data_IF_145261615531
#
_entry.id   IF_145261615531
#
_cell.length_a   1.000
_cell.length_b   1.000
_cell.length_c   1.000
_cell.angle_alpha   90.00
_cell.angle_beta   90.00
_cell.angle_gamma   90.00
#
_symmetry.space_group_name_H-M   'P 1'
#
loop_
_entity.id
_entity.type
_entity.pdbx_description
1 polymer ?
#
# COMPACT_ATOMS: atom_id res chain seq x y z
N UNK A 1 -33.58 -6.55 -3.81
CA UNK A 1 -34.92 -6.71 -2.61
C UNK A 1 -35.74 -5.82 -2.39
N UNK A 2 -36.84 -6.23 -2.37
CA UNK A 2 -38.19 -5.18 -2.19
C UNK A 2 -38.36 -5.62 -0.58
N UNK A 3 -38.37 -4.75 0.50
CA UNK A 3 -38.99 -5.63 1.92
C UNK A 3 -37.96 -6.62 2.40
N UNK A 4 -36.59 -6.94 2.16
CA UNK A 4 -35.86 -8.23 2.67
C UNK A 4 -36.09 -9.36 1.98
N UNK A 5 -37.12 -9.74 0.68
CA UNK A 5 -37.19 -10.27 0.05
C UNK A 5 -36.32 -9.98 -1.09
N UNK A 6 -36.14 -11.17 -1.99
CA UNK A 6 -35.33 -11.61 -3.16
C UNK A 6 -36.56 -11.83 -4.16
N UNK A 7 -36.53 -10.69 -4.40
CA UNK A 7 -37.49 -10.58 -6.03
C UNK A 7 -36.57 -11.39 -7.28
N UNK A 8 -37.35 -12.46 -8.05
CA UNK A 8 -36.22 -12.66 -9.24
C UNK A 8 -36.80 -11.61 -10.10
N UNK A 9 -36.10 -11.41 -11.19
CA UNK A 9 -35.53 -10.69 -11.87
C UNK A 9 -36.14 -11.28 -13.27
N UNK A 10 -37.86 -11.01 -13.56
CA UNK A 10 -38.18 -11.83 -15.00
C UNK A 10 -38.11 -11.58 -16.06
N UNK A 11 -37.62 -10.11 -16.45
CA UNK A 11 -37.49 -9.52 -17.50
C UNK A 11 -36.56 -8.20 -17.62
N UNK A 12 -35.66 -8.14 -18.06
CA UNK A 12 -34.33 -7.32 -18.69
C UNK A 12 -34.56 -6.46 -19.90
N UNK A 13 -34.97 -5.49 -19.68
CA UNK A 13 -35.41 -4.58 -21.20
C UNK A 13 -33.99 -3.55 -21.05
N UNK A 14 -32.48 -3.50 -22.49
CA UNK A 14 -32.10 -2.87 -22.26
C UNK A 14 -32.09 -1.81 -23.43
N UNK A 15 -32.44 -0.73 -22.78
CA UNK A 15 -32.57 0.61 -24.09
C UNK A 15 -31.31 1.43 -24.10
N UNK A 16 -30.80 1.26 -25.56
CA UNK A 16 -29.62 1.91 -25.59
C UNK A 16 -30.00 3.01 -26.39
N UNK A 17 -29.19 4.31 -25.88
CA UNK A 17 -29.78 6.01 -26.17
C UNK A 17 -28.86 6.15 -27.25
N UNK A 18 -29.84 6.73 -28.68
CA UNK A 18 -29.31 7.22 -29.56
C UNK A 18 -29.28 8.91 -30.12
N UNK A 19 -28.66 9.44 -30.52
CA UNK A 19 -28.66 10.76 -30.69
C UNK A 19 -28.63 11.65 -29.04
N UNK A 20 -29.47 12.63 -29.46
CA UNK A 20 -29.31 13.59 -28.38
C UNK A 20 -30.16 12.75 -27.02
N UNK A 21 -30.28 11.94 -26.83
CA UNK A 21 -31.07 11.03 -25.80
C UNK A 21 -29.31 10.84 -25.51
N UNK A 22 -29.10 10.39 -26.00
CA UNK A 22 -27.33 9.97 -25.57
C UNK A 22 -26.46 10.99 -25.22
N UNK A 23 -26.39 12.24 -26.10
CA UNK A 23 -25.80 13.50 -25.61
C UNK A 23 -26.00 13.89 -23.85
N UNK A 24 -27.32 13.87 -23.82
CA UNK A 24 -28.00 14.39 -22.80
C UNK A 24 -27.82 13.77 -21.66
N UNK A 25 -27.67 11.82 -21.52
CA UNK A 25 -27.46 11.30 -20.80
C UNK A 25 -25.71 11.46 -20.24
N UNK A 26 -25.10 11.84 -21.10
CA UNK A 26 -23.84 12.25 -21.09
C UNK A 26 -23.40 13.49 -20.04
N UNK A 27 -23.95 14.38 -20.41
CA UNK A 27 -23.79 15.73 -19.36
C UNK A 27 -24.42 15.38 -18.33
N UNK A 28 -25.87 14.20 -17.96
CA UNK A 28 -25.98 14.37 -17.22
C UNK A 28 -25.17 13.45 -16.07
N UNK A 29 -24.70 12.44 -16.65
CA UNK A 29 -23.27 11.86 -15.37
C UNK A 29 -22.12 12.12 -15.43
N UNK A 30 -21.89 13.68 -16.17
CA UNK A 30 -20.89 14.61 -16.20
C UNK A 30 -21.42 15.31 -14.93
N UNK A 31 -22.44 15.41 -14.73
CA UNK A 31 -23.01 16.26 -13.56
C UNK A 31 -23.42 18.46 -14.07
N UNK A 32 -23.21 18.39 -15.68
CA UNK A 32 -22.58 19.55 -16.28
C UNK A 32 -24.26 19.67 -16.96
N UNK A 33 -25.27 19.24 -16.96
CA UNK A 33 -26.74 19.17 -17.45
C UNK A 33 -27.38 20.90 -16.54
N UNK A 34 -27.86 21.21 -17.74
CA UNK A 34 -28.83 22.18 -17.41
C UNK A 34 -30.44 22.12 -17.12
N UNK A 35 -30.96 22.56 -16.05
CA UNK A 35 -32.71 22.38 -15.73
C UNK A 35 -33.37 22.03 -16.88
N UNK A 36 -32.99 22.76 -18.24
CA UNK A 36 -33.87 22.63 -19.70
C UNK A 36 -33.91 21.24 -20.40
N UNK A 37 -32.60 21.15 -20.68
CA UNK A 37 -31.81 19.88 -20.59
C UNK A 37 -32.54 18.96 -20.19
N UNK A 38 -32.30 18.96 -18.51
CA UNK A 38 -32.85 17.94 -17.88
C UNK A 38 -34.35 17.45 -17.90
N UNK A 39 -35.02 18.33 -18.37
CA UNK A 39 -36.51 18.20 -18.58
C UNK A 39 -36.59 17.48 -20.04
N UNK A 40 -36.00 17.78 -20.74
CA UNK A 40 -35.83 17.24 -22.44
C UNK A 40 -35.71 15.75 -22.44
N UNK A 41 -34.26 15.57 -21.44
CA UNK A 41 -33.70 14.19 -21.12
C UNK A 41 -34.82 13.40 -20.57
N UNK A 42 -35.67 14.08 -19.23
CA UNK A 42 -37.04 12.92 -18.91
C UNK A 42 -38.06 12.46 -19.89
N UNK A 43 -38.45 13.51 -20.50
CA UNK A 43 -39.71 13.48 -21.70
C UNK A 43 -39.15 12.71 -22.80
N UNK A 44 -38.10 12.64 -23.20
CA UNK A 44 -37.34 11.44 -24.24
C UNK A 44 -37.05 10.41 -23.86
N UNK A 45 -36.63 9.98 -22.48
CA UNK A 45 -36.48 8.72 -21.70
C UNK A 45 -37.91 8.28 -21.44
N UNK A 46 -38.76 9.25 -21.02
CA UNK A 46 -40.56 8.42 -20.68
C UNK A 46 -40.98 7.86 -21.95
N UNK A 47 -40.76 8.80 -23.07
CA UNK A 47 -41.49 8.62 -24.63
C UNK A 47 -40.74 6.92 -24.87
N UNK A 48 -39.42 6.58 -24.70
CA UNK A 48 -38.80 5.40 -25.18
C UNK A 48 -38.80 4.39 -24.32
N UNK A 49 -39.03 4.80 -23.06
CA UNK A 49 -38.72 3.96 -22.03
C UNK A 49 -40.22 3.53 -21.27
N UNK A 50 -40.98 4.06 -21.84
CA UNK A 50 -42.64 4.07 -21.15
C UNK A 50 -42.65 3.85 -19.86
N UNK A 51 -41.54 4.52 -18.53
CA UNK A 51 -41.61 5.02 -17.24
C UNK A 51 -41.56 6.36 -17.22
N UNK A 52 -42.16 6.41 -15.86
CA UNK A 52 -42.65 7.79 -16.07
C UNK A 52 -41.51 8.09 -14.35
N UNK A 53 -40.87 9.09 -14.70
CA UNK A 53 -39.48 9.19 -13.90
C UNK A 53 -39.65 10.64 -13.04
N UNK A 54 -41.37 11.06 -12.09
CA UNK A 54 -41.67 11.73 -11.70
C UNK A 54 -40.69 12.03 -10.58
N UNK A 55 -40.51 13.14 -10.09
CA UNK A 55 -39.53 13.72 -9.11
C UNK A 55 -40.70 13.89 -7.95
N UNK A 56 -41.25 12.84 -7.40
CA UNK A 56 -42.30 13.05 -6.38
C UNK A 56 -42.34 11.95 -5.77
N UNK A 57 -42.25 11.84 -4.53
CA UNK A 57 -42.31 10.51 -3.52
C UNK A 57 -43.31 10.13 -4.24
N UNK A 58 -42.86 8.57 -4.61
CA UNK A 58 -43.51 6.87 -4.16
C UNK A 58 -43.44 6.02 -5.46
N UNK A 59 -42.73 6.50 -6.31
CA UNK A 59 -42.15 5.35 -7.05
C UNK A 59 -40.52 5.13 -6.90
N UNK A 60 -40.18 4.17 -6.88
CA UNK A 60 -38.71 3.34 -5.92
C UNK A 60 -37.82 3.13 -7.50
N UNK A 61 -38.21 4.00 -8.73
CA UNK A 61 -37.52 4.30 -9.93
C UNK A 61 -35.80 5.08 -9.63
N UNK A 62 -35.09 4.48 -8.99
CA UNK A 62 -33.67 4.92 -9.41
C UNK A 62 -32.72 4.76 -10.82
N UNK A 63 -32.74 5.55 -11.04
CA UNK A 63 -31.53 5.72 -12.16
C UNK A 63 -30.10 4.89 -11.94
N UNK A 64 -30.57 4.12 -12.17
CA UNK A 64 -29.09 2.88 -12.08
C UNK A 64 -28.23 2.44 -13.17
N UNK A 65 -26.92 3.52 -13.12
CA UNK A 65 -26.43 2.83 -14.18
C UNK A 65 -25.77 1.70 -14.06
N UNK A 66 -26.19 0.71 -15.16
CA UNK A 66 -25.79 -0.76 -15.22
C UNK A 66 -24.56 -1.19 -14.92
N UNK A 67 -23.29 -0.27 -15.13
CA UNK A 67 -22.20 -0.42 -14.96
C UNK A 67 -21.63 -0.77 -13.75
N UNK A 68 -22.37 -0.58 -12.91
CA UNK A 68 -22.33 -0.89 -11.33
C UNK A 68 -23.00 -2.22 -11.04
N UNK A 69 -24.29 -2.49 -11.77
CA UNK A 69 -25.10 -3.75 -11.19
C UNK A 69 -24.22 -5.20 -11.45
N UNK A 70 -23.68 -5.34 -10.31
CA UNK A 70 -22.58 -6.81 -10.03
C UNK A 70 -21.76 -6.47 -9.11
N UNK A 71 -21.24 -4.87 -8.68
CA UNK A 71 -20.66 -4.20 -7.85
C UNK A 71 -21.19 -4.21 -6.64
N UNK A 72 -20.99 -5.66 -5.75
CA UNK A 72 -21.90 -5.71 -4.15
C UNK A 72 -22.39 -4.60 -3.32
N UNK A 73 -23.37 -5.03 -3.25
CA UNK A 73 -23.96 -4.29 -1.68
C UNK A 73 -22.78 -3.45 -1.17
N UNK A 74 -22.61 -2.06 -0.65
CA UNK A 74 -21.74 -1.10 0.31
C UNK A 74 -21.77 0.01 -0.52
N UNK A 75 -21.64 0.70 -1.86
CA UNK A 75 -21.44 1.85 -2.09
C UNK A 75 -22.91 2.69 -1.84
N UNK A 76 -22.34 3.31 -0.71
CA UNK A 76 -23.55 4.16 -0.09
C UNK A 76 -23.32 5.44 -0.95
N UNK A 77 -24.23 5.91 -1.82
CA UNK A 77 -24.43 7.10 -2.24
C UNK A 77 -24.46 8.39 -1.69
N UNK A 78 -23.83 8.75 -2.91
CA UNK A 78 -23.44 10.57 -2.65
C UNK A 78 -24.68 11.20 -1.57
N UNK A 79 -24.02 11.48 -0.50
CA UNK A 79 -24.91 12.86 0.53
C UNK A 79 -24.47 14.13 0.44
N UNK A 80 -25.47 14.39 -0.74
CA UNK A 80 -25.43 16.07 -1.49
C UNK A 80 -25.88 16.87 0.18
N UNK A 81 -25.25 17.71 0.54
CA UNK A 81 -25.44 18.79 1.84
C UNK A 81 -26.55 19.29 1.48
N UNK A 82 -27.69 18.94 2.21
CA UNK A 82 -28.11 20.19 2.20
C UNK A 82 -28.64 20.39 4.06
N UNK A 83 -28.46 21.25 4.12
CA UNK A 83 -28.57 22.29 5.84
C UNK A 83 -30.36 21.95 5.71
N UNK A 84 -30.34 21.17 6.81
CA UNK A 84 -32.06 21.85 7.56
C UNK A 84 -31.67 21.25 9.27
N UNK A 85 -31.49 22.63 9.69
CA UNK A 85 -32.22 22.28 11.12
C UNK A 85 -33.42 22.28 11.29
N UNK A 86 -33.57 21.60 12.36
CA UNK A 86 -34.88 21.20 12.91
C UNK A 86 -34.73 21.20 14.50
N UNK A 87 -34.57 22.28 15.49
CA UNK A 87 -35.36 22.68 16.62
C UNK A 87 -34.94 21.31 17.84
N UNK A 88 -34.76 21.46 18.93
CA UNK A 88 -34.94 20.72 20.40
C UNK A 88 -36.16 19.69 20.40
N UNK A 89 -35.16 18.77 20.91
CA UNK A 89 -35.41 18.69 22.68
C UNK A 89 -34.33 17.75 23.45
N UNK A 90 -33.93 17.88 24.34
CA UNK A 90 -33.35 17.64 25.61
C UNK A 90 -34.23 16.45 25.83
N UNK A 91 -32.93 15.30 26.07
CA UNK A 91 -33.29 14.53 27.05
C UNK A 91 -32.13 13.98 27.60
N UNK A 92 -32.11 14.85 28.73
CA UNK A 92 -30.90 14.27 29.44
C UNK A 92 -31.20 12.72 29.70
N UNK A 93 -29.73 12.24 29.81
CA UNK A 93 -29.24 10.73 30.59
C UNK A 93 -28.23 10.94 31.40
N UNK A 94 -28.50 10.74 32.57
CA UNK A 94 -27.30 11.01 33.32
C UNK A 94 -26.77 9.66 33.84
N UNK A 95 -26.00 9.51 33.64
CA UNK A 95 -25.09 8.50 34.07
C UNK A 95 -24.20 9.46 34.80
N UNK A 96 -23.62 8.24 36.05
CA UNK A 96 -23.12 8.42 37.69
C UNK A 96 -21.65 9.10 37.14
N UNK A 97 -20.76 10.23 37.55
CA UNK A 97 -19.37 9.99 37.81
C UNK A 97 -18.73 9.04 38.39
N UNK A 98 -17.58 9.05 37.87
CA UNK A 98 -16.78 8.41 38.42
C UNK A 98 -15.49 8.80 38.90
N UNK A 99 -15.60 9.51 40.30
CA UNK A 99 -14.54 10.35 40.63
C UNK A 99 -13.22 9.72 40.85
N UNK A 100 -12.20 10.40 40.26
CA UNK A 100 -11.39 9.87 40.03
C UNK A 100 -9.86 10.84 40.57
N UNK A 101 -10.07 11.14 41.89
CA UNK A 101 -9.13 12.26 42.05
C UNK A 101 -7.67 11.98 42.34
N UNK A 102 -6.71 12.47 42.30
CA UNK A 102 -5.33 12.86 42.25
C UNK A 102 -4.58 12.13 41.08
N UNK A 103 -4.07 12.27 40.07
CA UNK A 103 -2.89 12.44 39.91
C UNK A 103 -2.02 13.91 39.38
N UNK A 104 -1.00 13.87 40.61
CA UNK A 104 -0.35 15.77 40.16
C UNK A 104 0.37 15.21 39.16
N UNK A 105 0.19 15.63 37.80
CA UNK A 105 1.44 16.07 37.35
C UNK A 105 1.86 17.54 37.28
N UNK A 106 3.15 17.99 37.72
CA UNK A 106 4.05 19.25 37.95
C UNK A 106 4.04 19.89 36.53
N UNK A 107 3.32 20.41 36.18
CA UNK A 107 3.72 22.06 35.25
C UNK A 107 4.69 22.49 35.42
N UNK A 108 5.46 22.56 34.77
CA UNK A 108 6.49 23.99 34.72
C UNK A 108 6.25 24.25 32.90
N UNK A 109 5.91 25.83 33.56
CA UNK A 109 6.16 27.05 31.92
C UNK A 109 7.17 26.98 31.92
N UNK A 110 7.42 26.65 30.57
CA UNK A 110 9.26 27.46 29.86
C UNK A 110 8.55 28.42 29.10
N UNK A 111 8.50 29.62 29.53
CA UNK A 111 8.59 31.02 28.79
C UNK A 111 9.27 31.24 27.78
N UNK A 112 8.59 32.41 26.58
CA UNK A 112 8.90 32.51 25.15
C UNK A 112 9.76 33.33 25.85
N UNK A 113 11.55 33.48 24.90
CA UNK A 113 12.29 34.70 24.37
C UNK A 113 12.61 34.51 23.20
N UNK A 114 12.14 35.09 22.09
CA UNK A 114 12.23 35.59 20.99
C UNK A 114 13.26 36.72 21.04
N UNK A 115 14.51 36.88 20.53
CA UNK A 115 15.54 38.00 20.48
C UNK A 115 15.59 37.90 19.08
N UNK A 116 15.24 39.20 18.60
CA UNK A 116 15.08 39.60 17.51
C UNK A 116 16.43 40.24 17.12
N UNK A 117 17.41 39.48 16.05
CA UNK A 117 18.76 40.13 15.24
C UNK A 117 18.40 41.23 14.60
N UNK A 118 17.76 42.44 14.83
CA UNK A 118 18.57 43.50 13.99
C UNK A 118 19.80 43.76 13.31
N UNK A 119 20.32 43.77 12.19
CA UNK A 119 21.64 43.58 11.20
C UNK A 119 21.45 44.89 10.27
N UNK A 120 22.42 46.00 11.12
CA UNK A 120 22.21 47.12 10.08
C UNK A 120 22.71 47.09 8.60
N UNK A 121 22.18 47.88 7.77
CA UNK A 121 22.29 48.44 6.86
C UNK A 121 23.62 49.32 7.24
N UNK A 122 24.87 49.06 6.30
CA UNK A 122 25.37 50.61 6.15
C UNK A 122 25.90 50.48 4.95
N UNK A 123 25.88 51.92 4.24
CA UNK A 123 25.86 52.29 2.81
C UNK A 123 27.32 53.05 3.29
N UNK A 124 28.36 52.63 2.56
CA UNK A 124 29.19 53.94 1.61
C UNK A 124 29.90 53.26 0.32
N UNK A 125 29.54 54.38 -0.58
CA UNK A 125 30.12 54.09 -2.13
C UNK A 125 31.65 54.41 -2.00
N UNK A 126 32.42 53.61 -3.08
CA UNK A 126 33.42 54.28 -3.67
C UNK A 126 33.95 53.57 -5.38
N UNK A 127 34.23 54.73 -6.00
CA UNK A 127 34.95 54.28 -7.32
C UNK A 127 35.70 53.95 -7.39
N UNK A 128 36.50 52.73 -8.38
CA UNK A 128 37.43 52.86 -9.27
C UNK A 128 37.96 52.14 -9.93
N UNK A 129 38.31 51.86 -11.03
CA UNK A 129 39.79 51.41 -12.07
C UNK A 129 39.56 49.85 -12.32
N UNK A 130 39.02 49.56 -13.39
CA UNK A 130 38.91 48.04 -14.48
C UNK A 130 41.13 47.75 -14.67
N UNK A 131 41.44 46.84 -13.92
CA UNK A 131 43.15 46.19 -14.57
C UNK A 131 42.01 45.01 -14.68
N UNK A 132 42.19 44.30 -16.00
CA UNK A 132 41.54 43.37 -16.46
C UNK A 132 43.08 42.37 -16.35
N UNK A 133 42.60 41.64 -15.43
CA UNK A 133 43.83 40.27 -14.70
C UNK A 133 42.65 39.44 -15.47
N UNK A 134 43.39 38.37 -16.86
CA UNK A 134 43.31 37.57 -17.19
C UNK A 134 43.20 36.26 -16.25
N UNK A 135 42.39 35.86 -16.09
CA UNK A 135 41.83 34.93 -15.40
C UNK A 135 41.67 33.77 -16.35
N UNK A 136 42.96 33.03 -16.14
CA UNK A 136 43.22 31.83 -16.67
C UNK A 136 42.60 31.05 -16.51
N UNK A 137 41.56 30.03 -17.18
CA UNK A 137 40.53 30.04 -16.63
C UNK A 137 40.96 27.85 -16.71
N UNK A 138 41.31 27.43 -15.68
CA UNK A 138 41.67 26.44 -15.50
C UNK A 138 40.47 25.25 -15.63
N UNK A 139 40.53 24.86 -16.82
CA UNK A 139 39.70 23.98 -16.64
C UNK A 139 39.28 22.84 -16.01
N UNK A 140 38.32 22.74 -15.28
CA UNK A 140 37.71 21.82 -14.31
C UNK A 140 38.01 20.60 -14.68
N UNK A 141 38.84 20.14 -14.06
CA UNK A 141 39.32 18.74 -14.90
C UNK A 141 37.74 17.66 -14.62
N UNK A 142 37.65 16.86 -15.90
CA UNK A 142 36.52 16.58 -15.99
C UNK A 142 36.47 15.55 -14.88
N UNK A 143 35.83 14.89 -14.50
CA UNK A 143 35.62 14.08 -12.79
C UNK A 143 35.45 12.63 -13.86
N UNK A 144 36.48 12.00 -13.73
CA UNK A 144 36.17 10.28 -14.43
C UNK A 144 35.01 9.76 -13.90
N UNK A 145 34.42 9.68 -14.68
CA UNK A 145 33.44 8.65 -14.19
C UNK A 145 33.46 7.47 -14.26
N UNK A 146 33.60 7.60 -12.76
CA UNK A 146 34.07 6.46 -12.00
C UNK A 146 32.97 4.97 -12.10
N UNK A 147 33.51 4.04 -13.08
CA UNK A 147 32.63 3.39 -13.84
C UNK A 147 32.02 2.51 -12.41
N UNK A 148 30.62 2.46 -12.62
CA UNK A 148 29.76 2.11 -11.26
C UNK A 148 30.11 0.62 -11.30
N UNK A 149 30.42 0.13 -10.29
CA UNK A 149 30.74 -1.05 -9.72
C UNK A 149 29.13 -1.94 -10.16
N UNK A 150 29.45 -3.21 -10.84
CA UNK A 150 28.63 -4.02 -11.22
C UNK A 150 27.41 -4.90 -10.30
N UNK A 151 26.48 -3.79 -10.22
CA UNK A 151 25.42 -4.58 -8.75
C UNK A 151 25.29 -6.13 -8.61
N UNK A 152 25.75 -6.75 -7.36
CA UNK A 152 25.65 -8.29 -7.30
C UNK A 152 24.27 -8.84 -7.87
N UNK A 153 24.16 -9.56 -8.65
CA UNK A 153 22.92 -10.28 -8.98
C UNK A 153 22.74 -11.13 -8.31
N UNK A 154 21.55 -11.10 -7.55
CA UNK A 154 20.68 -11.69 -6.65
C UNK A 154 20.68 -13.13 -6.97
N UNK A 155 21.32 -14.28 -6.35
CA UNK A 155 20.96 -15.42 -7.62
C UNK A 155 19.93 -15.82 -7.16
N UNK A 156 18.77 -16.37 -7.92
CA UNK A 156 17.21 -16.73 -8.00
C UNK A 156 17.98 -18.65 -7.21
N UNK A 157 17.09 -19.13 -6.48
CA UNK A 157 16.98 -20.38 -5.90
C UNK A 157 16.46 -21.52 -6.90
N UNK A 158 17.17 -22.45 -7.03
CA UNK A 158 16.58 -23.42 -8.35
C UNK A 158 15.69 -23.94 -8.39
N UNK A 159 14.81 -23.54 -7.09
CA UNK A 159 13.32 -23.92 -7.42
C UNK A 159 12.04 -23.11 -8.78
N UNK A 160 12.70 -22.17 -8.52
CA UNK A 160 12.37 -21.15 -9.48
C UNK A 160 12.57 -21.04 -10.67
N UNK A 161 11.39 -21.36 -11.90
CA UNK A 161 11.97 -21.44 -13.28
C UNK A 161 11.45 -20.07 -13.73
N UNK A 162 12.53 -19.41 -14.77
CA UNK A 162 12.16 -18.22 -15.50
C UNK A 162 11.05 -19.22 -17.05
N UNK A 163 10.12 -18.55 -16.99
CA UNK A 163 9.78 -18.34 -18.38
C UNK A 163 9.02 -17.29 -19.28
N UNK A 164 9.42 -17.83 -20.72
CA UNK A 164 8.58 -16.36 -21.08
C UNK A 164 7.55 -16.75 -22.06
N UNK A 165 6.15 -15.33 -21.58
CA UNK A 165 5.09 -15.77 -21.97
C UNK A 165 4.77 -15.53 -23.62
N UNK A 166 3.51 -15.84 -23.97
CA UNK A 166 3.37 -15.71 -25.26
C UNK A 166 2.90 -13.78 -25.65
N UNK A 167 2.50 -13.57 -24.67
CA UNK A 167 2.09 -12.22 -24.08
C UNK A 167 2.70 -11.47 -22.95
N UNK A 168 2.99 -10.15 -23.10
CA UNK A 168 2.96 -9.02 -22.02
C UNK A 168 2.51 -9.06 -20.95
N UNK A 169 2.14 -9.64 -19.60
CA UNK A 169 1.22 -9.64 -18.51
C UNK A 169 1.44 -8.72 -17.73
N UNK A 170 0.73 -7.80 -17.23
CA UNK A 170 1.04 -7.38 -15.80
C UNK A 170 1.74 -8.00 -14.67
N UNK A 171 3.02 -7.55 -14.51
CA UNK A 171 4.39 -8.34 -13.49
C UNK A 171 3.76 -7.63 -12.01
N UNK A 172 4.66 -8.49 -11.06
CA UNK A 172 4.86 -8.10 -9.87
C UNK A 172 5.99 -8.29 -8.92
N UNK A 173 6.41 -7.93 -7.99
CA UNK A 173 7.14 -8.73 -6.89
C UNK A 173 6.46 -8.41 -5.78
N UNK A 174 6.78 -9.05 -4.73
CA UNK A 174 6.44 -9.37 -3.60
C UNK A 174 7.60 -8.51 -2.28
N UNK A 175 7.04 -7.71 -1.38
CA UNK A 175 7.37 -7.69 -0.30
C UNK A 175 6.78 -7.58 1.24
N UNK A 176 7.51 -7.58 1.72
CA UNK A 176 6.68 -8.10 3.12
C UNK A 176 7.42 -7.27 4.41
N UNK A 177 6.62 -6.85 5.33
CA UNK A 177 7.21 -5.96 6.89
C UNK A 177 7.79 -7.44 7.75
N UNK A 178 9.25 -7.19 7.88
CA UNK A 178 10.13 -8.07 8.61
C UNK A 178 10.86 -7.00 9.68
N UNK A 179 10.46 -6.92 11.15
CA UNK A 179 10.88 -6.30 11.77
C UNK A 179 10.64 -4.81 11.72
N UNK A 180 10.04 -4.15 11.46
CA UNK A 180 9.50 -3.09 11.65
C UNK A 180 10.02 -2.69 10.35
N UNK A 181 11.41 -3.47 9.22
CA UNK A 181 10.94 -2.68 7.80
C UNK A 181 10.40 -3.37 6.65
N UNK A 182 10.29 -3.14 5.53
CA UNK A 182 10.14 -3.35 4.37
C UNK A 182 11.12 -3.81 3.43
N UNK A 183 11.03 -5.23 3.40
CA UNK A 183 12.16 -5.61 3.37
C UNK A 183 11.77 -6.78 1.41
N UNK A 184 12.06 -5.85 0.34
CA UNK A 184 11.99 -6.70 -1.35
C UNK A 184 12.15 -8.40 -1.14
N UNK A 185 11.31 -9.56 -1.68
CA UNK A 185 11.22 -10.95 -1.88
C UNK A 185 12.01 -10.99 -3.19
N UNK A 186 12.66 -12.14 -3.14
CA UNK A 186 13.10 -12.85 -4.25
C UNK A 186 12.28 -14.03 -4.71
N UNK A 187 11.85 -14.12 -6.02
CA UNK A 187 11.76 -13.69 -6.89
C UNK A 187 11.32 -12.75 -8.02
N UNK A 188 11.86 -12.15 -8.94
CA UNK A 188 11.28 -10.99 -9.43
C UNK A 188 11.23 -11.33 -11.19
N UNK A 189 10.59 -11.03 -12.14
CA UNK A 189 9.12 -10.36 -11.48
C UNK A 189 8.19 -11.95 -12.07
N UNK A 190 7.46 -11.52 -11.28
CA UNK A 190 5.84 -12.45 -11.03
C UNK A 190 4.45 -12.44 -11.65
N UNK A 191 3.93 -13.41 -12.01
CA UNK A 191 2.99 -12.44 -12.42
C UNK A 191 1.68 -12.63 -11.32
N UNK A 192 0.48 -12.18 -11.23
CA UNK A 192 -0.56 -12.03 -10.03
C UNK A 192 -1.15 -12.92 -9.42
N UNK A 193 -1.24 -14.03 -10.02
CA UNK A 193 -1.59 -15.33 -9.73
C UNK A 193 -0.28 -15.97 -8.79
N UNK A 194 0.59 -15.92 -9.28
CA UNK A 194 2.35 -16.71 -9.12
C UNK A 194 2.55 -15.49 -7.59
N UNK A 195 2.50 -14.34 -7.94
CA UNK A 195 2.64 -13.15 -6.64
C UNK A 195 1.84 -13.81 -5.31
N UNK A 196 0.65 -13.85 -5.83
CA UNK A 196 -0.56 -13.92 -4.51
C UNK A 196 -0.19 -15.54 -3.63
N UNK A 197 0.41 -16.66 -4.40
CA UNK A 197 0.19 -17.98 -3.96
C UNK A 197 1.98 -17.67 -3.32
N UNK A 198 2.86 -16.67 -3.66
CA UNK A 198 4.38 -16.46 -2.94
C UNK A 198 4.08 -16.05 -1.95
N UNK A 199 3.24 -14.72 -1.75
CA UNK A 199 3.34 -13.93 -0.67
C UNK A 199 2.24 -14.50 0.12
N UNK A 200 1.46 -15.60 0.24
CA UNK A 200 1.09 -16.56 1.03
C UNK A 200 1.82 -16.90 1.26
N UNK A 201 2.61 -18.14 1.35
CA UNK A 201 3.53 -18.74 1.55
C UNK A 201 4.74 -18.32 1.91
N UNK A 202 5.18 -17.10 2.09
CA UNK A 202 6.15 -16.17 2.92
C UNK A 202 5.41 -15.80 3.70
N UNK A 203 4.27 -15.53 4.12
CA UNK A 203 3.39 -15.20 5.23
C UNK A 203 3.66 -16.31 6.29
N UNK A 204 2.90 -17.27 5.95
CA UNK A 204 2.44 -18.38 6.60
C UNK A 204 4.18 -19.18 7.24
N UNK A 205 4.75 -18.98 6.65
CA UNK A 205 6.31 -19.37 6.57
C UNK A 205 7.18 -18.45 7.19
N UNK A 206 6.80 -17.45 7.93
CA UNK A 206 7.74 -16.29 8.69
C UNK A 206 7.26 -15.72 9.78
N UNK A 207 8.10 -15.02 10.47
CA UNK A 207 7.02 -14.17 11.36
C UNK A 207 6.62 -12.93 10.88
N UNK A 208 6.22 -12.51 9.48
CA UNK A 208 5.84 -11.25 8.73
C UNK A 208 4.71 -11.75 8.45
N UNK A 209 3.35 -11.23 9.12
CA UNK A 209 2.62 -11.58 8.86
C UNK A 209 1.37 -9.68 8.26
N UNK A 210 2.76 -8.89 7.65
CA UNK A 210 1.90 -8.21 6.70
C UNK A 210 2.98 -7.77 4.98
N UNK A 211 2.19 -8.36 4.21
CA UNK A 211 2.79 -8.13 2.71
C UNK A 211 2.20 -7.22 1.35
N UNK A 212 2.95 -7.15 0.73
CA UNK A 212 2.34 -5.95 -0.15
C UNK A 212 2.66 -6.74 -1.79
N UNK A 213 2.24 -6.73 -2.81
CA UNK A 213 2.51 -6.21 -4.07
C UNK A 213 2.89 -4.93 -4.43
N UNK A 214 4.41 -4.98 -5.01
CA UNK A 214 4.41 -3.85 -6.10
C UNK A 214 4.09 -3.97 -7.64
N UNK A 215 3.60 -3.13 -8.09
CA UNK A 215 3.88 -3.07 -9.72
C UNK A 215 4.36 -3.27 -10.25
N UNK A 216 5.35 -3.82 -11.38
CA UNK A 216 6.32 -3.68 -12.23
C UNK A 216 6.48 -3.51 -13.28
N UNK A 217 4.88 -3.13 -14.20
CA UNK A 217 4.78 -2.85 -15.55
C UNK A 217 4.48 -4.71 -16.11
N UNK A 218 3.98 -4.26 -17.83
CA UNK A 218 3.73 -5.28 -18.20
C UNK A 218 5.21 -6.14 -19.02
N UNK A 219 5.36 -7.35 -18.59
CA UNK A 219 6.67 -8.13 -19.15
C UNK A 219 6.35 -9.48 -19.81
N UNK A 220 7.29 -9.68 -20.81
CA UNK A 220 6.86 -11.52 -21.28
C UNK A 220 7.12 -12.19 -20.35
N UNK A 221 8.56 -11.75 -19.88
CA UNK A 221 9.55 -12.45 -19.11
C UNK A 221 9.28 -12.52 -17.27
N UNK A 222 8.74 -13.83 -17.34
CA UNK A 222 8.25 -14.04 -15.73
C UNK A 222 8.57 -14.78 -14.90
N UNK A 223 8.89 -15.08 -13.31
CA UNK A 223 9.33 -16.13 -12.48
C UNK A 223 8.05 -17.36 -12.26
N UNK A 224 7.87 -18.33 -12.29
CA UNK A 224 6.62 -19.40 -11.63
C UNK A 224 7.47 -19.73 -10.36
N UNK A 225 6.48 -20.03 -9.93
CA UNK A 225 6.79 -20.41 -8.50
C UNK A 225 6.85 -22.21 -8.30
N UNK A 226 7.54 -22.51 -7.31
CA UNK A 226 7.55 -24.18 -7.54
C UNK A 226 6.04 -24.55 -7.46
N UNK A 227 6.17 -25.78 -7.71
CA UNK A 227 4.60 -26.54 -7.65
C UNK A 227 4.40 -27.06 -6.26
N UNK A 228 5.17 -26.87 -5.41
CA UNK A 228 4.84 -26.69 -3.81
C UNK A 228 3.83 -25.87 -2.97
N UNK A 229 4.17 -24.31 -3.95
CA UNK A 229 4.24 -22.87 -3.32
C UNK A 229 2.65 -22.85 -4.52
N UNK A 230 2.45 -23.23 -6.08
CA UNK A 230 1.37 -22.94 -6.80
C UNK A 230 -0.34 -23.65 -6.33
N UNK A 231 -0.83 -22.65 -6.71
CA UNK A 231 -2.22 -22.53 -5.77
C UNK A 231 -2.36 -21.93 -4.07
N UNK A 232 -1.73 -22.09 -3.44
CA UNK A 232 -0.79 -21.93 -1.66
C UNK A 232 -1.94 -20.90 -1.63
N UNK A 233 -2.06 -19.54 -1.77
CA UNK A 233 -3.05 -18.82 -1.59
C UNK A 233 -4.67 -19.45 -1.97
N UNK A 234 -5.26 -19.82 -2.41
CA UNK A 234 -5.88 -20.28 -1.98
C UNK A 234 -6.58 -20.92 -1.14
N UNK A 235 -5.80 -22.23 -0.53
CA UNK A 235 -5.39 -22.98 0.81
C UNK A 235 -5.82 -22.01 1.71
N UNK A 236 -4.88 -21.25 1.90
CA UNK A 236 -4.81 -20.42 2.83
C UNK A 236 -5.15 -18.47 3.26
N UNK A 237 -5.93 -18.89 1.77
CA UNK A 237 -7.27 -17.52 1.49
C UNK A 237 -7.76 -17.22 2.70
N UNK A 238 -8.27 -17.82 3.87
CA UNK A 238 -9.52 -17.83 4.53
C UNK A 238 -9.21 -17.03 5.41
N UNK A 239 -6.98 -16.94 6.45
CA UNK A 239 -6.52 -16.68 6.91
C UNK A 239 -5.86 -15.15 6.96
N UNK A 240 -5.84 -14.98 5.61
CA UNK A 240 -5.43 -13.35 4.65
C UNK A 240 -6.68 -12.76 4.62
N UNK A 241 -6.59 -11.84 4.97
CA UNK A 241 -7.63 -10.17 4.69
C UNK A 241 -6.86 -9.38 3.61
N UNK A 242 -6.86 -8.70 2.84
CA UNK A 242 -6.90 -7.28 2.29
C UNK A 242 -5.70 -6.39 2.93
N UNK A 243 -5.16 -5.75 2.43
CA UNK A 243 -4.77 -4.99 3.43
C UNK A 243 -5.33 -3.68 3.08
N UNK A 244 -6.23 -2.89 4.33
CA UNK A 244 -7.29 -1.88 4.21
C UNK A 244 -6.91 -1.03 5.74
N UNK A 245 -6.82 0.27 5.11
CA UNK A 245 -6.18 1.26 6.29
C UNK A 245 -7.60 1.92 6.80
N UNK A 246 -8.21 1.49 8.09
CA UNK A 246 -9.47 1.75 8.17
C UNK A 246 -9.96 3.38 9.01
N UNK A 247 -8.64 4.17 9.62
CA UNK A 247 -8.94 4.68 10.33
C UNK A 247 -7.47 6.27 9.40
N UNK A 248 -8.35 7.27 9.92
CA UNK A 248 -7.72 8.61 9.18
C UNK A 248 -7.01 9.24 7.88
N UNK A 249 -6.11 9.88 7.46
CA UNK A 249 -5.77 10.72 6.59
C UNK A 249 -5.62 9.80 5.16
N UNK A 250 -6.62 10.01 3.92
CA UNK A 250 -6.32 9.05 2.79
C UNK A 250 -4.65 8.50 2.29
N UNK A 251 -4.67 7.34 2.85
CA UNK A 251 -3.07 6.82 2.13
C UNK A 251 -3.12 5.90 0.92
N UNK A 252 -2.40 5.92 0.11
CA UNK A 252 -3.07 5.11 -0.85
C UNK A 252 -2.48 3.82 -0.93
N UNK A 253 -3.76 3.06 -0.79
CA UNK A 253 -3.73 2.06 -0.58
C UNK A 253 -2.99 1.05 -1.14
N UNK A 254 -1.94 0.32 -0.23
CA UNK A 254 -0.85 -0.60 -0.61
C UNK A 254 -1.60 -2.03 -0.96
N UNK A 255 -1.89 -2.52 -2.24
CA UNK A 255 -2.14 -3.68 -3.03
C UNK A 255 -1.37 -4.98 -2.20
N UNK A 256 -2.41 -5.67 -1.40
CA UNK A 256 -1.22 -6.62 -0.35
C UNK A 256 -2.71 -6.86 0.87
N UNK A 257 -1.74 -8.03 1.64
CA UNK A 257 -2.79 -9.15 2.08
C UNK A 257 -1.49 -8.67 3.77
N UNK A 258 -3.05 -9.05 4.86
CA UNK A 258 -2.29 -8.97 6.29
C UNK A 258 -3.15 -10.56 6.61
N UNK A 259 -2.39 -11.06 7.38
CA UNK A 259 -2.81 -12.03 8.53
C UNK A 259 -4.07 -11.69 9.24
N UNK A 260 -4.77 -12.50 9.40
CA UNK A 260 -6.51 -12.42 10.22
C UNK A 260 -6.06 -12.56 11.21
N UNK A 261 -5.20 -13.93 12.26
CA UNK A 261 -5.24 -14.42 13.42
C UNK A 261 -4.72 -13.35 14.34
N UNK A 262 -5.06 -13.01 15.55
CA UNK A 262 -4.45 -12.12 16.80
C UNK A 262 -2.91 -12.60 16.79
N UNK A 263 -2.75 -14.34 16.89
CA UNK A 263 -1.46 -14.57 17.91
C UNK A 263 -0.45 -15.41 16.68
N UNK A 264 0.73 -15.42 17.21
CA UNK A 264 1.40 -16.15 16.38
C UNK A 264 1.89 -17.27 17.14
N UNK A 265 2.16 -18.23 16.54
CA UNK A 265 2.42 -19.81 16.91
C UNK A 265 1.36 -21.05 16.47
N UNK A 266 0.68 -20.52 15.18
CA UNK A 266 -0.17 -21.74 14.80
C UNK A 266 0.78 -22.80 14.17
N UNK A 267 1.89 -21.91 13.06
CA UNK A 267 1.98 -22.88 11.67
C UNK A 267 3.51 -23.39 12.70
N UNK A 268 4.20 -24.35 12.13
CA UNK A 268 5.27 -24.69 12.52
C UNK A 268 6.74 -23.95 11.75
N UNK A 269 6.61 -23.50 10.64
CA UNK A 269 7.04 -22.23 10.01
C UNK A 269 7.12 -21.16 11.09
N UNK A 270 6.10 -21.12 11.57
CA UNK A 270 6.50 -19.65 13.02
C UNK A 270 7.12 -20.01 13.93
N UNK A 271 6.77 -21.27 14.77
CA UNK A 271 6.98 -21.91 15.74
C UNK A 271 8.96 -22.10 15.27
N UNK A 272 9.31 -22.12 14.61
CA UNK A 272 10.46 -22.19 14.10
C UNK A 272 11.24 -21.18 13.93
N UNK A 273 10.38 -20.11 13.14
CA UNK A 273 10.70 -19.05 13.24
C UNK A 273 11.00 -17.97 14.51
N UNK A 274 9.79 -18.15 15.39
CA UNK A 274 10.40 -18.22 16.94
C UNK A 274 11.42 -18.38 17.83
N UNK A 275 11.69 -19.91 17.32
CA UNK A 275 12.44 -20.81 18.18
C UNK A 275 13.92 -20.05 17.33
N UNK A 276 14.05 -19.52 16.05
CA UNK A 276 15.31 -19.11 15.74
C UNK A 276 15.34 -17.85 16.27
N UNK A 277 14.62 -16.86 16.50
CA UNK A 277 14.58 -15.24 16.88
C UNK A 277 15.23 -15.52 18.44
N UNK A 278 14.45 -16.51 18.86
CA UNK A 278 15.06 -16.30 20.72
C UNK A 278 16.45 -17.14 20.78
N UNK A 279 16.69 -18.45 19.63
CA UNK A 279 18.12 -18.51 19.85
C UNK A 279 18.58 -17.52 19.58
N UNK A 280 18.76 -16.60 18.84
CA UNK A 280 19.71 -15.53 18.50
C UNK A 280 19.73 -14.35 19.18
N UNK A 281 18.36 -14.20 19.97
CA UNK A 281 18.51 -13.46 20.91
C UNK A 281 19.25 -13.40 22.00
N UNK A 282 19.12 -14.92 22.52
CA UNK A 282 20.17 -15.28 23.74
C UNK A 282 21.72 -15.37 22.74
N UNK A 283 22.02 -15.41 21.70
CA UNK A 283 23.19 -15.34 21.62
C UNK A 283 24.33 -14.22 21.92
N UNK A 284 24.59 -14.16 22.96
CA UNK A 284 25.89 -13.11 23.39
C UNK A 284 26.57 -12.79 22.04
N UNK A 285 26.42 -10.86 22.18
CA UNK A 285 26.95 -10.15 20.99
C UNK A 285 28.34 -10.49 21.06
N UNK A 286 29.59 -11.18 20.29
CA UNK A 286 31.02 -11.21 20.54
C UNK A 286 31.39 -9.63 20.25
N UNK A 287 31.96 -9.48 20.96
CA UNK A 287 32.79 -8.03 20.74
C UNK A 287 34.25 -8.13 19.98
N UNK A 288 34.22 -7.07 18.93
CA UNK A 288 35.47 -7.24 18.12
C UNK A 288 36.99 -8.18 18.28
N UNK A 289 36.93 -7.67 19.58
CA UNK A 289 37.76 -8.27 20.67
C UNK A 289 37.97 -9.75 20.60
N UNK A 290 36.93 -10.27 21.37
CA UNK A 290 36.41 -11.42 21.47
C UNK A 290 36.40 -12.24 20.26
N UNK A 291 36.13 -11.85 18.96
CA UNK A 291 36.10 -12.49 17.61
C UNK A 291 37.50 -12.22 16.90
N UNK A 292 38.28 -11.67 17.43
CA UNK A 292 39.63 -11.49 16.94
C UNK A 292 40.21 -12.30 17.83
N UNK A 293 40.21 -12.85 19.10
CA UNK A 293 40.68 -13.79 19.78
C UNK A 293 40.26 -15.13 19.44
N UNK A 294 39.04 -15.48 19.05
CA UNK A 294 38.39 -16.63 18.45
C UNK A 294 38.87 -17.14 17.52
N UNK A 295 39.11 -15.98 16.99
CA UNK A 295 39.81 -16.18 14.79
C UNK A 295 41.19 -16.75 14.85
N UNK A 296 41.81 -16.34 15.82
CA UNK A 296 43.10 -17.04 15.81
C UNK A 296 43.37 -18.44 17.26
N UNK A 297 42.47 -18.08 17.84
CA UNK A 297 42.52 -19.81 18.41
C UNK A 297 41.88 -21.09 17.51
N UNK A 298 41.28 -20.49 16.13
CA UNK A 298 40.79 -21.40 15.17
C UNK A 298 41.58 -21.36 14.52
N UNK A 299 42.54 -20.69 13.77
CA UNK A 299 43.74 -20.54 13.30
C UNK A 299 44.49 -21.27 13.42
N UNK A 300 45.39 -21.47 14.51
CA UNK A 300 45.98 -22.28 15.84
C UNK A 300 45.64 -23.54 15.49
N UNK A 301 43.88 -24.35 15.78
CA UNK A 301 43.51 -25.40 16.15
C UNK A 301 43.32 -26.11 14.50
N UNK A 302 43.35 -25.01 13.46
CA UNK A 302 43.25 -25.54 11.85
C UNK A 302 44.83 -25.60 11.88
N UNK A 303 45.75 -25.09 11.89
CA UNK A 303 47.21 -25.53 11.79
C UNK A 303 47.77 -26.96 12.62
N UNK A 304 46.91 -26.89 13.49
CA UNK A 304 47.60 -28.46 14.26
C UNK A 304 47.33 -29.32 13.48
N UNK A 305 45.73 -29.39 13.39
CA UNK A 305 44.70 -30.18 12.23
C UNK A 305 45.58 -30.44 10.99
N UNK A 306 46.06 -29.47 10.32
CA UNK A 306 46.75 -29.44 8.97
C UNK A 306 48.10 -30.78 9.07
N UNK A 307 48.71 -30.26 10.04
CA UNK A 307 50.09 -30.86 10.49
C UNK A 307 49.53 -32.33 10.74
N UNK A 308 48.89 -32.82 11.62
CA UNK A 308 48.03 -33.88 11.86
C UNK A 308 47.95 -34.95 10.45
N UNK A 309 46.94 -34.27 9.62
CA UNK A 309 47.03 -34.63 8.54
C UNK A 309 47.98 -34.89 7.25
N UNK A 310 48.59 -34.82 7.25
CA UNK A 310 50.59 -34.46 6.73
C UNK A 310 51.46 -35.88 7.91
N UNK A 311 51.08 -35.92 8.85
CA UNK A 311 52.02 -37.03 9.32
C UNK A 311 51.23 -38.55 9.27
N UNK A 312 49.76 -38.57 8.59
CA UNK A 312 49.34 -39.53 8.20
C UNK A 312 49.41 -39.90 6.63
#
# INVERSE_FOLDING_TARGET
>A
TLNGERIPIWKVEIYKPKGVTKELLTKFNKGTINTAERNILKRLLQKNTGINYASGYKSGVRYVNIKYIGLSSGGRLLKSNYLRTPSSNITRINTPSINISSINILSKPVSRKSTATSVRRTSNPVSRKSTATSVRRTSKPVSRITARRPVPRLKLSSDFKRESLQKAVPTYYVKIKRKGKIVNLTPRPLTLQDAKDFLAYKVDNTLSRSAWFEPLGKRKNVVRVPKEIRGYYNKVSRKLRPYKIRVGKKVGIRMGYIEKNKYIRDTSGEKRGLQVSRYNSKKRKITPEQRKILLNRLKKARAVRMRNLKRK
#
